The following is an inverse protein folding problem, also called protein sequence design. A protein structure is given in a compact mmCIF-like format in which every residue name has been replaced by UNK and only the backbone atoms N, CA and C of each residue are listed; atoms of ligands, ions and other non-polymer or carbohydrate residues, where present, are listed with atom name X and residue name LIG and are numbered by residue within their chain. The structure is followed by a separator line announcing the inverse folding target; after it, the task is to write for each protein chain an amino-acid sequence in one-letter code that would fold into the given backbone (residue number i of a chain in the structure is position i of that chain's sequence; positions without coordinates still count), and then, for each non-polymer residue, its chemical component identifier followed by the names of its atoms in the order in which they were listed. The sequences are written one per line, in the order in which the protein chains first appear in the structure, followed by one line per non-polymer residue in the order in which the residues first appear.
data_IF_983931209713
#
_entry.id   IF_983931209713
#
_cell.length_a   1.000
_cell.length_b   1.000
_cell.length_c   1.000
_cell.angle_alpha   90.00
_cell.angle_beta   90.00
_cell.angle_gamma   90.00
#
_symmetry.space_group_name_H-M   'P 1'
#
loop_
_entity.id
_entity.type
_entity.pdbx_description
1 polymer ?
#
# COMPACT_ATOMS: atom_id res chain seq x y z
N UNK A 1 -11.49 -4.20 16.49
CA UNK A 1 -12.31 -5.65 15.88
C UNK A 1 -12.86 -6.01 17.68
N UNK A 2 -12.39 -6.68 18.12
CA UNK A 2 -12.07 -7.25 19.47
C UNK A 2 -12.72 -5.43 20.68
N UNK A 3 -11.69 -4.75 20.69
CA UNK A 3 -11.94 -3.79 21.50
C UNK A 3 -12.79 -2.43 20.94
N UNK A 4 -13.38 -2.69 19.58
CA UNK A 4 -14.27 -1.64 19.13
C UNK A 4 -15.53 -2.19 19.57
N UNK A 5 -15.70 -3.37 19.71
CA UNK A 5 -17.02 -3.81 20.25
C UNK A 5 -16.90 -4.08 21.70
N UNK A 6 -16.08 -3.88 23.26
CA UNK A 6 -15.68 -3.17 23.94
C UNK A 6 -16.50 -2.00 24.17
N UNK A 7 -15.93 -1.76 23.50
CA UNK A 7 -16.27 0.05 23.30
C UNK A 7 -17.76 0.38 23.25
N UNK A 8 -18.38 -0.13 22.15
CA UNK A 8 -19.76 -0.55 21.29
C UNK A 8 -20.63 -1.03 22.97
N UNK A 9 -19.88 -1.94 23.12
CA UNK A 9 -20.98 -2.86 24.34
C UNK A 9 -20.99 -1.61 26.43
N UNK A 10 -19.65 -1.23 26.11
CA UNK A 10 -20.02 -0.05 27.14
C UNK A 10 -20.58 1.15 26.49
N UNK A 11 -20.64 1.63 25.42
CA UNK A 11 -21.88 3.08 24.75
C UNK A 11 -22.89 2.25 25.09
N UNK A 12 -23.44 1.00 24.76
CA UNK A 12 -24.68 0.39 25.25
C UNK A 12 -25.19 0.44 26.49
N UNK A 13 -24.13 -0.05 27.78
CA UNK A 13 -24.82 0.05 28.91
C UNK A 13 -25.12 1.82 29.36
N UNK A 14 -23.86 2.61 28.63
CA UNK A 14 -24.28 4.07 29.23
C UNK A 14 -25.76 4.59 28.50
N UNK A 15 -25.93 4.55 27.52
CA UNK A 15 -27.25 4.43 26.99
C UNK A 15 -28.53 4.06 27.72
N UNK A 16 -28.50 2.71 28.25
CA UNK A 16 -29.62 1.76 28.86
C UNK A 16 -29.91 2.73 30.10
N UNK A 17 -28.42 3.61 30.65
CA UNK A 17 -28.65 4.59 32.13
C UNK A 17 -29.06 5.36 31.76
N UNK A 18 -29.65 5.85 30.50
CA UNK A 18 -30.02 7.20 30.03
C UNK A 18 -29.25 8.47 29.77
N UNK A 19 -27.79 8.13 29.40
CA UNK A 19 -26.78 8.95 28.81
C UNK A 19 -27.46 9.84 28.05
N UNK A 20 -27.06 10.91 27.40
CA UNK A 20 -27.61 11.17 25.91
C UNK A 20 -26.48 10.36 24.90
N UNK A 21 -26.74 10.36 23.37
CA UNK A 21 -26.26 10.12 22.30
C UNK A 21 -24.41 10.99 22.72
N UNK A 22 -24.81 11.96 22.10
CA UNK A 22 -23.43 12.88 22.18
C UNK A 22 -22.39 12.70 23.24
N UNK A 23 -22.90 12.08 24.57
CA UNK A 23 -21.73 11.87 25.04
C UNK A 23 -21.46 10.56 26.01
N UNK A 24 -21.71 9.71 25.17
CA UNK A 24 -21.79 8.52 24.47
C UNK A 24 -21.30 7.76 23.63
N UNK A 25 -20.86 8.20 22.79
CA UNK A 25 -20.49 7.95 21.24
C UNK A 25 -19.88 9.38 20.71
N UNK A 26 -18.64 9.36 20.24
CA UNK A 26 -18.14 10.42 19.04
C UNK A 26 -19.62 10.41 18.21
N UNK A 27 -20.14 11.08 17.40
CA UNK A 27 -21.61 11.31 16.60
C UNK A 27 -20.73 11.38 15.13
N UNK A 28 -20.06 11.88 15.54
CA UNK A 28 -18.75 12.55 13.99
C UNK A 28 -18.40 11.00 13.48
N UNK A 29 -17.91 10.00 14.06
CA UNK A 29 -16.87 9.14 13.79
C UNK A 29 -17.82 7.34 13.71
N UNK A 30 -18.20 7.04 11.94
CA UNK A 30 -19.09 6.32 11.54
C UNK A 30 -18.13 4.82 12.31
N UNK A 31 -17.42 5.03 13.12
CA UNK A 31 -16.78 3.60 13.73
C UNK A 31 -17.13 3.20 14.92
N UNK A 32 -17.75 4.25 15.75
CA UNK A 32 -18.39 4.44 16.74
C UNK A 32 -20.28 3.68 16.63
N UNK A 33 -20.58 4.16 15.43
CA UNK A 33 -22.05 4.11 15.52
C UNK A 33 -21.76 2.53 15.11
N UNK A 34 -21.22 1.86 14.13
CA UNK A 34 -21.19 0.31 14.31
C UNK A 34 -20.22 -0.60 15.16
N UNK A 35 -19.76 0.05 15.54
CA UNK A 35 -19.17 -0.47 17.15
C UNK A 35 -20.44 -0.26 18.23
N UNK A 36 -21.19 0.66 18.48
CA UNK A 36 -22.39 0.53 19.07
C UNK A 36 -23.33 -0.99 18.72
N UNK A 37 -23.32 -0.10 17.00
CA UNK A 37 -24.37 -1.69 16.33
C UNK A 37 -23.91 -3.24 17.05
N UNK A 38 -22.58 -3.21 17.04
CA UNK A 38 -22.15 -4.50 17.19
C UNK A 38 -22.13 -5.07 18.19
N UNK A 39 -21.89 -4.05 19.53
CA UNK A 39 -21.85 -4.25 20.91
C UNK A 39 -23.30 -4.27 21.41
N UNK A 40 -23.82 -3.91 20.92
CA UNK A 40 -25.68 -4.44 21.18
C UNK A 40 -26.08 -5.55 21.12
N UNK A 41 -25.72 -6.45 19.63
CA UNK A 41 -25.52 -7.73 19.48
C UNK A 41 -25.16 -8.52 20.04
N UNK A 42 -23.72 -8.67 19.69
CA UNK A 42 -22.69 -9.76 20.03
C UNK A 42 -22.44 -10.51 21.35
N UNK A 43 -23.23 -10.11 22.29
CA UNK A 43 -23.25 -11.14 23.43
C UNK A 43 -24.25 -12.07 23.33
N UNK A 44 -25.32 -12.13 21.96
CA UNK A 44 -26.34 -12.62 21.94
C UNK A 44 -25.72 -13.67 21.23
N UNK A 45 -25.06 -13.79 19.88
CA UNK A 45 -24.40 -14.18 19.05
C UNK A 45 -23.73 -15.28 19.19
N UNK A 46 -22.70 -14.85 20.12
CA UNK A 46 -21.53 -16.13 21.07
C UNK A 46 -22.17 -17.09 21.89
N UNK A 47 -22.90 -16.66 22.38
CA UNK A 47 -23.74 -17.13 23.63
C UNK A 47 -25.39 -16.93 24.10
N UNK A 48 -26.17 -17.00 23.46
CA UNK A 48 -27.90 -17.22 23.11
C UNK A 48 -28.41 -17.20 24.61
N UNK A 49 -27.70 -17.64 25.36
CA UNK A 49 -28.16 -18.03 26.15
C UNK A 49 -28.13 -17.09 27.64
N UNK A 50 -27.26 -15.92 27.62
CA UNK A 50 -27.10 -14.45 28.42
C UNK A 50 -27.27 -13.56 27.58
N UNK A 51 -28.33 -12.57 28.00
CA UNK A 51 -28.24 -11.25 27.92
C UNK A 51 -27.23 -10.71 27.92
N UNK A 52 -27.32 -9.31 26.98
CA UNK A 52 -26.31 -8.54 27.54
C UNK A 52 -26.26 -7.39 28.64
N UNK A 53 -25.77 -7.45 29.70
CA UNK A 53 -25.44 -6.46 30.59
C UNK A 53 -26.60 -5.14 30.44
N UNK A 54 -26.26 -4.45 29.63
CA UNK A 54 -27.15 -3.24 29.09
C UNK A 54 -29.21 -3.84 29.15
N UNK A 55 -29.15 -5.16 28.87
CA UNK A 55 -30.46 -5.33 28.10
C UNK A 55 -31.35 -6.37 30.01
N UNK A 56 -30.29 -6.15 30.92
CA UNK A 56 -30.76 -6.76 31.82
C UNK A 56 -30.53 -5.47 32.57
N UNK A 57 -29.88 -4.64 32.53
CA UNK A 57 -30.40 -2.91 33.30
C UNK A 57 -31.43 -2.47 33.14
N UNK A 58 -31.83 -2.34 32.09
CA UNK A 58 -32.39 -1.63 31.21
C UNK A 58 -33.69 -2.43 30.17
N UNK A 59 -34.40 -3.54 30.26
CA UNK A 59 -35.39 -3.91 29.73
C UNK A 59 -36.54 -3.01 28.43
N UNK A 60 -36.32 -2.79 27.14
CA UNK A 60 -37.09 -2.47 26.28
C UNK A 60 -38.31 -2.81 26.59
N UNK A 61 -39.31 -1.75 26.54
CA UNK A 61 -40.83 -1.80 26.89
C UNK A 61 -42.05 -2.60 25.63
N UNK A 62 -42.91 -3.07 25.50
CA UNK A 62 -43.43 -3.57 24.54
C UNK A 62 -43.99 -2.50 23.60
N UNK A 63 -44.38 -1.48 24.35
CA UNK A 63 -44.52 -0.08 23.64
C UNK A 63 -43.33 1.23 23.23
N UNK A 64 -42.61 1.06 21.87
CA UNK A 64 -41.86 1.80 22.21
C UNK A 64 -42.05 3.09 21.90
N UNK A 65 -43.38 3.61 21.89
CA UNK A 65 -43.74 5.21 21.45
C UNK A 65 -43.26 6.34 22.39
N UNK A 66 -43.07 5.82 23.67
CA UNK A 66 -42.66 6.59 25.03
C UNK A 66 -41.19 6.85 24.79
N UNK A 67 -40.59 5.59 24.30
CA UNK A 67 -38.80 5.76 24.31
C UNK A 67 -38.06 7.00 24.10
N UNK A 68 -37.25 7.46 25.14
CA UNK A 68 -36.21 8.72 24.78
C UNK A 68 -35.21 8.56 23.63
N UNK A 69 -34.36 8.91 22.74
CA UNK A 69 -33.26 9.08 21.93
C UNK A 69 -32.40 7.77 22.56
N UNK A 70 -31.83 7.71 23.52
CA UNK A 70 -30.98 6.81 23.95
C UNK A 70 -31.27 5.13 23.55
N UNK A 71 -32.56 5.00 24.31
CA UNK A 71 -32.98 3.90 24.60
C UNK A 71 -33.46 3.18 22.80
N UNK A 72 -33.75 4.06 22.40
CA UNK A 72 -34.60 4.04 20.91
C UNK A 72 -33.19 4.16 19.82
N UNK A 73 -32.11 4.52 19.83
CA UNK A 73 -30.74 4.09 19.40
C UNK A 73 -30.18 2.13 20.03
N UNK A 74 -30.60 2.25 21.05
CA UNK A 74 -30.63 0.69 21.28
C UNK A 74 -31.74 -0.36 21.24
N UNK A 75 -33.07 -0.21 20.69
CA UNK A 75 -34.01 -0.40 20.15
C UNK A 75 -33.86 -0.97 18.55
N UNK A 76 -32.81 0.32 18.18
CA UNK A 76 -32.36 -0.08 16.54
C UNK A 76 -31.26 -0.89 16.19
N UNK A 77 -30.50 -1.08 16.85
CA UNK A 77 -29.57 -2.20 17.80
C UNK A 77 -30.02 -3.34 17.38
N UNK A 78 -31.19 -3.90 18.38
CA UNK A 78 -31.28 -4.77 18.85
C UNK A 78 -31.50 -5.90 17.94
N UNK A 79 -31.10 -7.18 18.62
CA UNK A 79 -31.13 -8.53 18.05
C UNK A 79 -32.66 -9.18 17.42
N UNK A 80 -33.59 -8.53 17.77
CA UNK A 80 -34.79 -9.09 17.36
C UNK A 80 -35.32 -8.09 16.30
N UNK A 81 -35.62 -8.58 14.92
CA UNK A 81 -35.92 -7.75 13.83
C UNK A 81 -37.56 -7.11 13.82
N UNK A 82 -38.32 -7.71 15.12
CA UNK A 82 -39.38 -6.88 15.18
C UNK A 82 -39.11 -5.46 15.90
N UNK A 83 -38.68 -5.33 17.00
CA UNK A 83 -37.79 -4.52 17.74
C UNK A 83 -37.37 -3.41 16.79
N UNK A 84 -36.55 -4.01 16.05
CA UNK A 84 -35.64 -2.88 14.85
C UNK A 84 -36.60 -2.44 14.35
N UNK A 85 -37.78 -3.16 13.79
CA UNK A 85 -38.64 -2.67 13.03
C UNK A 85 -39.48 -1.54 13.01
N UNK A 86 -40.06 -1.88 14.54
CA UNK A 86 -40.91 -0.75 15.02
C UNK A 86 -39.90 0.95 15.68
N UNK A 87 -38.76 0.20 15.99
CA UNK A 87 -37.85 1.54 16.37
C UNK A 87 -37.75 2.37 15.52
N UNK A 88 -37.57 2.14 14.11
CA UNK A 88 -37.63 3.09 12.90
C UNK A 88 -38.86 3.80 12.59
N UNK A 89 -39.74 2.94 13.40
CA UNK A 89 -41.20 3.99 13.03
C UNK A 89 -41.22 5.16 13.97
N UNK A 90 -40.61 4.52 15.21
CA UNK A 90 -40.68 5.63 16.14
C UNK A 90 -38.70 6.75 15.92
N UNK A 91 -38.28 6.47 14.72
CA UNK A 91 -36.79 7.18 14.69
C UNK A 91 -37.43 8.99 14.48
N UNK A 92 -38.24 8.79 13.41
CA UNK A 92 -38.50 9.69 12.73
C UNK A 92 -38.79 11.02 13.50
N UNK A 93 -38.42 10.73 14.98
CA UNK A 93 -39.21 11.94 15.88
C UNK A 93 -37.55 12.55 16.36
N UNK A 94 -36.67 11.46 16.21
CA UNK A 94 -34.67 11.92 16.21
C UNK A 94 -33.81 11.89 15.42
N UNK A 95 -33.61 13.10 14.84
CA UNK A 95 -32.83 13.09 13.84
C UNK A 95 -31.55 12.35 14.01
N UNK A 96 -31.16 12.86 15.28
CA UNK A 96 -29.81 12.22 15.44
C UNK A 96 -29.80 11.01 15.22
N UNK A 97 -30.78 10.04 15.46
CA UNK A 97 -30.57 8.15 14.98
C UNK A 97 -30.77 8.01 13.70
N UNK A 98 -30.74 9.25 12.19
CA UNK A 98 -30.23 8.58 10.88
C UNK A 98 -28.82 7.62 10.79
N UNK A 99 -27.59 8.06 11.49
CA UNK A 99 -26.78 7.19 11.04
C UNK A 99 -27.46 5.73 11.53
N UNK A 100 -27.90 5.19 12.53
CA UNK A 100 -28.68 3.92 12.77
C UNK A 100 -29.61 3.41 11.40
N UNK A 101 -30.18 4.37 10.80
CA UNK A 101 -31.62 4.11 9.52
C UNK A 101 -30.41 3.80 8.50
N UNK A 102 -29.25 4.35 8.34
CA UNK A 102 -28.13 4.06 7.35
C UNK A 102 -28.12 2.72 7.41
N UNK A 103 -27.27 2.03 8.98
CA UNK A 103 -26.81 0.85 9.17
C UNK A 103 -28.33 -0.03 9.05
N UNK A 104 -29.46 0.54 9.44
CA UNK A 104 -30.28 -0.47 8.81
C UNK A 104 -30.80 -0.88 7.39
N UNK A 105 -30.49 0.33 6.49
CA UNK A 105 -29.93 -0.13 4.72
C UNK A 105 -29.76 -1.41 4.52
N UNK A 106 -29.29 -2.04 4.98
CA UNK A 106 -28.37 -3.48 4.96
C UNK A 106 -29.03 -4.28 6.39
N UNK A 107 -29.76 -4.22 6.80
CA UNK A 107 -30.64 -5.31 8.15
C UNK A 107 -30.56 -6.44 7.00
N UNK A 108 -30.35 -7.50 7.48
CA UNK A 108 -30.50 -8.94 6.92
C UNK A 108 -32.09 -9.09 6.87
N UNK A 109 -32.89 -8.59 8.44
CA UNK A 109 -34.27 -8.56 8.15
C UNK A 109 -35.20 -7.82 6.79
N UNK A 110 -35.33 -8.56 5.63
CA UNK A 110 -36.23 -7.74 4.76
C UNK A 110 -37.07 -6.87 4.57
N UNK A 111 -38.24 -6.88 6.12
CA UNK A 111 -38.83 -5.72 6.14
C UNK A 111 -38.36 -4.50 6.98
N UNK A 112 -37.41 -4.87 7.80
CA UNK A 112 -36.75 -3.68 8.40
C UNK A 112 -35.67 -2.75 7.42
N UNK A 113 -35.00 -3.80 6.93
CA UNK A 113 -34.36 -3.25 5.41
C UNK A 113 -35.12 -2.08 4.59
N UNK A 114 -36.32 -2.43 4.30
CA UNK A 114 -37.06 -2.10 3.56
C UNK A 114 -37.52 -0.81 4.14
N UNK A 115 -37.84 -1.00 5.08
CA UNK A 115 -38.42 0.25 6.12
C UNK A 115 -37.57 1.41 6.36
N UNK A 116 -36.46 1.51 6.62
CA UNK A 116 -35.05 2.01 6.73
C UNK A 116 -34.78 2.57 5.33
N UNK A 117 -35.00 2.02 4.42
CA UNK A 117 -34.52 2.83 3.14
C UNK A 117 -35.19 3.54 2.08
N UNK A 118 -36.49 3.42 2.77
CA UNK A 118 -37.56 4.66 2.79
C UNK A 118 -37.44 5.56 3.40
N UNK A 119 -36.85 5.97 4.29
CA UNK A 119 -36.68 6.26 5.88
C UNK A 119 -35.65 7.01 5.42
N UNK A 120 -34.40 6.79 5.23
CA UNK A 120 -33.15 7.01 4.31
C UNK A 120 -33.52 8.11 3.32
N UNK A 121 -34.48 7.76 2.14
CA UNK A 121 -34.55 8.47 1.37
C UNK A 121 -35.31 10.04 1.67
N UNK A 122 -36.04 9.92 2.40
CA UNK A 122 -37.12 10.86 2.61
C UNK A 122 -36.15 11.91 3.76
N UNK A 123 -35.36 11.51 4.20
CA UNK A 123 -34.64 11.96 5.42
C UNK A 123 -33.24 12.79 4.76
N UNK A 124 -32.41 11.91 3.51
CA UNK A 124 -31.49 11.90 3.61
C UNK A 124 -31.56 13.95 2.35
N UNK A 125 -31.22 14.87 2.71
CA UNK A 125 -30.75 16.28 2.23
C UNK A 125 -29.42 16.02 2.02
N UNK A 126 -28.82 17.13 0.68
CA UNK A 126 -27.25 17.32 0.82
C UNK A 126 -26.61 17.61 1.99
N UNK A 127 -26.86 18.26 3.45
CA UNK A 127 -26.16 18.48 4.30
C UNK A 127 -26.07 17.38 5.14
N UNK A 128 -26.90 16.78 5.36
CA UNK A 128 -26.79 14.76 5.86
C UNK A 128 -26.24 14.25 5.08
N UNK A 129 -26.22 14.19 4.11
CA UNK A 129 -25.35 13.62 3.05
C UNK A 129 -23.73 13.61 2.81
N UNK A 130 -23.17 14.94 2.90
CA UNK A 130 -22.03 15.02 3.09
C UNK A 130 -21.43 14.21 4.63
N UNK A 131 -22.45 14.74 5.81
CA UNK A 131 -21.91 14.22 7.22
C UNK A 131 -21.63 12.95 6.82
N UNK A 132 -22.88 12.27 6.21
CA UNK A 132 -23.19 11.10 6.46
C UNK A 132 -22.25 9.99 5.33
N UNK A 133 -21.68 10.66 4.40
CA UNK A 133 -20.70 9.91 3.82
C UNK A 133 -19.90 8.83 3.90
N UNK A 134 -18.86 9.38 5.07
CA UNK A 134 -17.87 8.05 5.51
C UNK A 134 -19.21 6.72 6.28
N UNK A 135 -19.49 7.20 6.59
CA UNK A 135 -20.81 5.94 6.91
C UNK A 135 -21.35 5.16 6.42
N UNK A 136 -22.22 5.91 5.12
CA UNK A 136 -22.93 5.25 3.98
C UNK A 136 -21.32 4.41 3.24
N UNK A 137 -20.25 4.84 3.31
CA UNK A 137 -19.23 4.36 1.97
C UNK A 137 -19.08 3.01 2.77
N UNK A 138 -18.63 3.22 4.50
CA UNK A 138 -18.75 2.02 5.49
C UNK A 138 -19.45 0.57 5.42
N UNK A 139 -20.96 1.12 5.60
CA UNK A 139 -21.63 0.29 5.64
C UNK A 139 -21.95 0.09 3.61
N UNK A 140 -21.76 0.61 2.96
CA UNK A 140 -21.71 -0.30 1.49
C UNK A 140 -20.49 -1.02 0.81
N UNK A 141 -19.88 -1.30 1.96
CA UNK A 141 -19.06 -2.75 1.61
C UNK A 141 -19.42 -3.78 2.42
N UNK A 142 -20.49 -3.97 3.14
CA UNK A 142 -21.21 -4.83 3.54
C UNK A 142 -22.29 -5.38 2.56
N UNK A 143 -22.77 -6.68 2.87
CA UNK A 143 -23.65 -7.14 1.65
C UNK A 143 -25.27 -6.55 2.35
N UNK A 144 -25.75 -6.16 1.15
CA UNK A 144 -26.99 -5.65 0.80
C UNK A 144 -26.35 -3.92 0.97
N UNK A 145 -25.71 -3.74 1.22
CA UNK A 145 -25.18 -2.12 1.69
C UNK A 145 -25.16 -1.22 0.51
N UNK A 146 -25.27 -1.47 -0.86
CA UNK A 146 -25.33 -0.88 -2.09
C UNK A 146 -26.10 0.35 -2.17
N UNK A 147 -27.32 0.24 -1.67
CA UNK A 147 -28.34 0.63 -2.00
C UNK A 147 -27.89 2.33 -1.00
N UNK A 148 -27.50 2.30 -0.31
CA UNK A 148 -27.59 3.53 0.96
C UNK A 148 -26.43 4.39 -0.31
N UNK A 149 -24.83 3.89 -1.06
CA UNK A 149 -23.90 4.29 -1.89
C UNK A 149 -24.43 4.86 -3.14
N UNK A 150 -26.05 4.29 -3.99
CA UNK A 150 -26.32 4.90 -4.67
C UNK A 150 -27.60 6.17 -4.67
N UNK A 151 -28.43 5.93 -3.26
CA UNK A 151 -28.90 7.15 -2.66
C UNK A 151 -28.10 8.51 -2.29
N UNK A 152 -26.53 8.04 -1.86
CA UNK A 152 -25.41 8.91 -1.05
C UNK A 152 -25.13 9.82 -2.86
N UNK A 153 -24.83 8.82 -3.38
CA UNK A 153 -24.54 9.53 -5.20
C UNK A 153 -25.70 10.54 -5.61
N UNK A 154 -26.66 9.87 -5.97
CA UNK A 154 -28.18 10.53 -6.26
C UNK A 154 -28.72 12.28 -5.54
N UNK A 155 -27.98 12.50 -4.66
CA UNK A 155 -28.06 13.29 -3.56
C UNK A 155 -27.08 14.41 -3.89
N UNK A 156 -25.78 13.43 -3.44
CA UNK A 156 -24.55 14.50 -3.71
C UNK A 156 -24.33 15.13 -5.01
N UNK A 157 -24.74 14.74 -6.13
CA UNK A 157 -25.03 15.19 -7.57
C UNK A 157 -25.30 16.01 -7.64
N UNK A 158 -26.68 16.69 -6.72
CA UNK A 158 -27.49 17.99 -6.73
C UNK A 158 -26.40 19.31 -5.53
N UNK A 159 -25.13 18.46 -5.12
CA UNK A 159 -24.38 19.70 -3.95
C UNK A 159 -23.49 20.46 -5.35
N UNK A 160 -23.40 21.84 -4.86
CA UNK A 160 -22.41 22.29 -5.00
C UNK A 160 -21.35 22.03 -5.01
N UNK A 161 -19.59 22.63 -5.53
CA UNK A 161 -18.35 22.73 -5.91
C UNK A 161 -18.09 23.02 -4.24
N UNK A 162 -18.32 24.20 -4.04
CA UNK A 162 -18.07 24.54 -2.31
C UNK A 162 -18.52 23.98 -1.45
N UNK A 163 -20.14 23.00 -1.54
CA UNK A 163 -20.31 21.76 -0.83
C UNK A 163 -19.47 20.32 -0.59
N UNK A 164 -19.30 19.88 -1.73
CA UNK A 164 -17.99 18.69 -1.91
C UNK A 164 -16.63 18.84 -1.13
N UNK A 165 -16.19 19.97 -1.26
CA UNK A 165 -14.74 20.89 -1.56
C UNK A 165 -14.52 19.84 0.12
N UNK A 166 -15.41 19.88 1.07
CA UNK A 166 -14.86 18.36 2.27
C UNK A 166 -14.56 17.53 2.19
N UNK A 167 -15.42 17.21 1.64
CA UNK A 167 -14.94 15.08 0.67
C UNK A 167 -14.04 15.39 -0.03
N UNK A 168 -13.42 16.35 -0.33
CA UNK A 168 -12.31 16.00 -1.06
C UNK A 168 -10.78 16.24 -0.29
N UNK A 169 -11.55 16.21 1.38
CA UNK A 169 -10.27 16.90 2.09
C UNK A 169 -10.21 15.50 2.64
N UNK A 170 -11.23 14.78 3.10
CA UNK A 170 -11.91 13.85 4.05
C UNK A 170 -10.74 12.91 4.35
N UNK A 171 -10.05 12.56 5.46
CA UNK A 171 -8.81 11.69 5.95
C UNK A 171 -9.71 10.08 5.30
N UNK A 172 -10.62 9.48 5.20
CA UNK A 172 -11.02 8.04 4.80
C UNK A 172 -10.56 8.64 3.12
N UNK A 173 -9.38 7.70 2.79
CA UNK A 173 -9.28 7.68 1.55
C UNK A 173 -10.98 7.39 0.52
N UNK A 174 -11.43 6.46 0.64
CA UNK A 174 -12.95 5.64 -0.10
C UNK A 174 -14.05 6.95 0.13
N UNK A 175 -13.65 7.84 0.93
CA UNK A 175 -14.50 9.43 0.60
C UNK A 175 -14.47 9.97 -0.06
N UNK A 176 -12.71 10.25 -0.28
CA UNK A 176 -12.19 10.93 -1.41
C UNK A 176 -12.47 10.36 -2.56
N UNK A 177 -12.00 9.15 -3.08
CA UNK A 177 -12.26 8.73 -4.44
C UNK A 177 -13.83 8.65 -5.02
N UNK A 178 -14.79 8.41 -3.59
CA UNK A 178 -16.09 8.63 -4.35
C UNK A 178 -16.84 10.47 -4.40
N UNK A 179 -16.08 11.32 -3.77
CA UNK A 179 -16.22 12.13 -3.85
C UNK A 179 -15.18 12.79 -5.14
N UNK A 180 -14.50 12.25 -5.63
CA UNK A 180 -13.62 12.69 -7.52
C UNK A 180 -14.08 12.30 -8.37
N UNK A 181 -14.74 11.02 -7.90
CA UNK A 181 -15.60 10.49 -9.24
C UNK A 181 -16.98 11.03 -9.27
N UNK A 182 -17.89 11.63 -8.70
CA UNK A 182 -18.50 12.05 -8.38
C UNK A 182 -18.27 13.25 -9.24
N UNK A 183 -17.19 14.59 -9.03
CA UNK A 183 -17.31 15.38 -9.25
C UNK A 183 -16.62 15.39 -10.78
N UNK A 184 -15.81 14.58 -10.99
CA UNK A 184 -15.72 14.24 -12.51
C UNK A 184 -16.90 13.56 -13.09
N UNK A 185 -17.42 12.93 -12.83
CA UNK A 185 -19.74 12.63 -13.70
C UNK A 185 -20.13 13.93 -14.46
N UNK A 186 -19.77 15.14 -12.67
CA UNK A 186 -20.63 16.53 -12.97
C UNK A 186 -19.78 17.46 -13.66
N UNK A 187 -18.80 17.46 -14.23
CA UNK A 187 -17.47 17.97 -14.60
C UNK A 187 -17.75 19.56 -13.66
N UNK A 188 -17.59 18.98 -11.98
CA UNK A 188 -17.75 19.80 -11.10
C UNK A 188 -16.66 20.73 -11.00
N UNK A 189 -15.32 20.49 -11.22
CA UNK A 189 -14.10 20.68 -11.18
C UNK A 189 -13.32 21.14 -12.99
N UNK A 190 -12.42 21.91 -12.46
CA UNK A 190 -11.44 22.46 -13.75
C UNK A 190 -10.67 21.61 -13.99
N UNK A 191 -10.29 21.19 -15.14
CA UNK A 191 -8.93 20.76 -15.45
C UNK A 191 -7.65 20.87 -14.29
N UNK A 192 -7.54 21.97 -14.01
CA UNK A 192 -6.38 22.37 -13.57
C UNK A 192 -6.81 22.30 -11.53
N UNK A 193 -7.89 22.40 -11.69
CA UNK A 193 -8.02 21.85 -10.13
C UNK A 193 -7.96 20.35 -9.96
N UNK A 194 -8.36 19.43 -11.02
CA UNK A 194 -8.03 17.90 -10.94
C UNK A 194 -6.69 17.64 -10.70
N UNK A 195 -5.85 18.40 -11.93
CA UNK A 195 -4.16 18.06 -11.84
C UNK A 195 -3.51 18.65 -10.52
N UNK A 196 -4.07 19.80 -9.70
CA UNK A 196 -3.73 19.76 -8.57
C UNK A 196 -3.91 18.43 -7.36
N UNK A 197 -4.82 18.47 -7.71
CA UNK A 197 -5.49 17.12 -6.84
C UNK A 197 -4.49 15.79 -7.14
N UNK A 198 -4.67 15.53 -8.21
CA UNK A 198 -3.42 14.50 -8.63
C UNK A 198 -1.77 14.42 -8.52
N UNK A 199 -1.55 15.70 -7.97
CA UNK A 199 -0.27 15.85 -7.68
C UNK A 199 0.24 16.23 -6.13
N UNK A 200 -1.01 16.42 -5.78
CA UNK A 200 -1.15 16.26 -4.06
C UNK A 200 -1.83 15.49 -3.01
N UNK A 201 -2.50 14.49 -3.57
CA UNK A 201 -3.38 13.86 -2.66
C UNK A 201 -2.19 12.98 -2.52
N UNK A 202 -2.76 11.93 -1.31
CA UNK A 202 -1.72 10.53 -1.21
C UNK A 202 -2.43 9.36 -1.38
N UNK A 203 -3.48 9.31 -1.97
CA UNK A 203 -3.86 8.05 -2.26
C UNK A 203 -3.85 8.03 -4.28
N UNK A 204 -3.30 6.56 -4.27
CA UNK A 204 -2.89 6.67 -5.40
C UNK A 204 -3.99 6.30 -6.76
N UNK A 205 -5.08 6.24 -6.35
CA UNK A 205 -6.41 6.30 -7.26
C UNK A 205 -6.94 7.31 -7.43
N UNK A 206 -6.67 8.16 -6.13
CA UNK A 206 -7.38 9.98 -6.72
C UNK A 206 -6.00 10.30 -7.48
N UNK A 207 -5.15 10.15 -7.52
CA UNK A 207 -3.92 10.69 -8.09
C UNK A 207 -4.20 10.73 -9.47
N UNK A 208 -4.55 9.21 -9.97
CA UNK A 208 -4.36 8.37 -11.29
C UNK A 208 -5.87 8.73 -12.09
N UNK A 209 -7.54 9.19 -11.29
CA UNK A 209 -8.18 9.51 -11.15
C UNK A 209 -8.51 10.61 -12.24
N UNK A 210 -7.69 11.86 -10.95
CA UNK A 210 -7.41 13.21 -11.43
C UNK A 210 -6.64 13.87 -12.52
N UNK A 211 -5.57 12.97 -12.52
CA UNK A 211 -4.80 12.90 -13.55
C UNK A 211 -5.13 13.09 -15.32
N UNK A 212 -6.02 11.50 -15.30
CA UNK A 212 -6.61 10.88 -16.75
C UNK A 212 -7.78 12.29 -16.80
N UNK A 213 -8.62 12.39 -15.63
CA UNK A 213 -9.79 13.63 -15.59
C UNK A 213 -9.47 15.15 -16.51
N UNK A 214 -8.43 15.01 -15.63
CA UNK A 214 -7.51 16.53 -16.14
C UNK A 214 -7.39 16.53 -17.80
N UNK A 215 -6.78 15.54 -17.81
CA UNK A 215 -5.82 15.40 -19.30
C UNK A 215 -7.17 15.54 -20.42
N UNK A 216 -8.04 14.30 -19.92
CA UNK A 216 -9.01 14.13 -20.76
C UNK A 216 -10.17 15.35 -21.07
N UNK A 217 -10.33 16.20 -20.40
CA UNK A 217 -10.89 17.71 -19.90
C UNK A 217 -10.03 18.72 -20.87
N UNK A 218 -8.99 18.41 -21.41
CA UNK A 218 -8.67 19.16 -22.31
C UNK A 218 -9.12 19.77 -23.49
N UNK A 219 -9.36 20.64 -24.25
CA UNK A 219 -9.90 21.33 -25.10
C UNK A 219 -9.22 22.55 -26.32
N UNK A 220 -8.46 23.29 -25.13
CA UNK A 220 -8.04 24.62 -25.74
C UNK A 220 -6.23 24.68 -25.45
N UNK A 221 -5.28 25.43 -25.95
CA UNK A 221 -4.04 25.63 -25.90
C UNK A 221 -3.81 25.71 -24.90
N UNK A 222 -4.69 27.15 -23.93
CA UNK A 222 -4.49 28.19 -22.61
C UNK A 222 -4.81 27.02 -21.74
N UNK A 223 -5.10 25.80 -22.02
CA UNK A 223 -5.76 24.99 -20.87
C UNK A 223 -4.69 24.33 -20.04
N UNK A 224 -3.62 24.01 -20.97
CA UNK A 224 -2.48 23.25 -20.52
C UNK A 224 -1.64 23.67 -19.91
N UNK A 225 -1.55 25.21 -19.25
CA UNK A 225 -0.38 26.12 -18.63
C UNK A 225 -1.36 25.61 -17.08
N UNK A 226 -2.15 25.12 -16.89
CA UNK A 226 -2.55 24.95 -15.50
C UNK A 226 -2.63 23.79 -15.17
N UNK A 227 -2.63 22.77 -16.08
CA UNK A 227 -2.37 21.60 -15.93
C UNK A 227 -1.27 20.83 -15.99
N UNK A 228 -0.20 20.89 -17.20
CA UNK A 228 0.92 20.49 -17.34
C UNK A 228 1.97 20.52 -15.28
N UNK A 229 2.27 21.74 -15.18
CA UNK A 229 3.39 21.80 -14.20
C UNK A 229 2.65 21.27 -12.89
N UNK A 230 1.06 21.12 -12.40
CA UNK A 230 1.35 20.09 -11.41
C UNK A 230 1.23 18.89 -11.64
N UNK A 231 1.13 18.45 -12.77
CA UNK A 231 1.29 16.80 -13.19
C UNK A 231 3.03 16.38 -13.56
N UNK A 232 3.64 17.69 -13.82
CA UNK A 232 5.48 16.92 -14.07
C UNK A 232 6.09 17.12 -12.97
N UNK A 233 5.66 17.90 -11.81
CA UNK A 233 5.84 17.81 -10.14
C UNK A 233 5.65 16.87 -9.47
N UNK A 234 4.71 16.32 -9.99
CA UNK A 234 3.78 15.25 -9.16
C UNK A 234 4.86 14.41 -8.66
N UNK A 235 4.85 13.93 -7.18
CA UNK A 235 5.34 12.53 -6.96
C UNK A 235 5.43 11.47 -6.98
N UNK A 236 4.42 11.24 -7.34
CA UNK A 236 3.81 9.72 -7.91
C UNK A 236 4.34 9.71 -9.44
N UNK A 237 4.97 8.77 -9.84
CA UNK A 237 5.72 8.32 -11.21
C UNK A 237 4.74 8.29 -12.37
N UNK A 238 3.64 7.70 -11.77
CA UNK A 238 2.11 7.88 -12.86
C UNK A 238 1.53 9.11 -13.59
N UNK A 239 1.36 9.76 -12.95
CA UNK A 239 0.73 11.16 -12.29
C UNK A 239 1.73 12.10 -13.36
N UNK A 240 3.15 11.65 -13.36
CA UNK A 240 4.13 12.91 -14.03
C UNK A 240 4.53 11.97 -15.30
N UNK A 241 4.57 10.87 -15.52
CA UNK A 241 4.13 9.99 -16.80
C UNK A 241 3.22 10.75 -17.57
N UNK A 242 2.12 10.76 -16.92
CA UNK A 242 0.79 11.59 -17.74
C UNK A 242 1.48 12.47 -18.44
N UNK A 243 1.94 13.99 -17.47
CA UNK A 243 2.28 14.93 -17.86
C UNK A 243 3.24 15.17 -18.72
N UNK A 244 4.19 13.63 -18.65
CA UNK A 244 5.39 14.19 -19.79
C UNK A 244 4.54 13.97 -21.09
N UNK A 245 3.79 12.53 -21.10
CA UNK A 245 3.15 11.99 -22.73
C UNK A 245 2.29 12.89 -23.36
N UNK A 246 1.73 14.27 -22.71
CA UNK A 246 0.46 15.36 -22.51
C UNK A 246 1.76 16.15 -23.34
N UNK A 247 2.61 16.54 -22.83
CA UNK A 247 4.02 17.71 -23.65
C UNK A 247 3.68 17.31 -25.09
N UNK A 248 3.58 16.08 -25.51
CA UNK A 248 3.90 16.24 -26.91
C UNK A 248 2.03 16.63 -27.71
N UNK A 249 0.81 16.56 -26.40
CA UNK A 249 -0.24 17.16 -27.70
C UNK A 249 -0.49 18.49 -27.14
N UNK A 250 0.30 19.02 -26.17
CA UNK A 250 0.66 20.77 -25.96
C UNK A 250 1.51 21.09 -26.60
N UNK A 251 2.13 20.72 -27.55
CA UNK A 251 3.22 21.31 -28.02
C UNK A 251 4.47 21.43 -27.62
N UNK A 252 4.61 21.03 -26.54
CA UNK A 252 5.83 21.64 -25.27
C UNK A 252 6.79 20.42 -25.58
N UNK A 253 6.91 20.16 -26.51
CA UNK A 253 7.98 18.96 -26.77
C UNK A 253 9.37 19.02 -26.27
N UNK A 254 9.78 19.44 -26.47
CA UNK A 254 11.15 20.20 -25.60
C UNK A 254 11.69 20.20 -24.43
N UNK A 255 10.02 20.43 -23.61
CA UNK A 255 10.64 19.99 -22.41
C UNK A 255 10.40 18.61 -21.71
N UNK A 256 10.44 17.90 -22.55
CA UNK A 256 10.13 16.32 -22.23
C UNK A 256 11.93 15.78 -21.83
N UNK A 257 12.93 16.70 -22.19
CA UNK A 257 14.25 16.60 -22.28
C UNK A 257 14.56 15.66 -20.88
N UNK A 258 14.19 17.07 -19.74
CA UNK A 258 14.54 16.94 -18.72
C UNK A 258 14.93 15.59 -17.87
N UNK A 259 13.34 14.97 -18.10
CA UNK A 259 12.55 13.73 -17.64
C UNK A 259 13.24 12.19 -18.35
N UNK A 260 14.33 12.53 -19.30
CA UNK A 260 14.97 11.70 -19.46
C UNK A 260 16.12 10.89 -18.34
N UNK A 261 16.13 11.90 -17.30
CA UNK A 261 16.90 11.47 -16.41
C UNK A 261 16.18 11.34 -14.88
N UNK A 262 14.81 11.42 -15.17
CA UNK A 262 14.24 10.96 -13.93
C UNK A 262 14.30 9.40 -13.23
N UNK A 263 13.88 9.69 -12.00
CA UNK A 263 13.83 8.62 -11.17
C UNK A 263 13.45 7.48 -11.40
N UNK A 264 12.38 7.12 -12.10
CA UNK A 264 11.54 6.42 -12.59
C UNK A 264 11.62 5.84 -14.09
N UNK A 265 11.70 4.67 -14.07
CA UNK A 265 11.48 4.08 -16.06
C UNK A 265 10.56 4.57 -16.33
N UNK A 266 9.48 4.53 -15.89
CA UNK A 266 8.12 4.54 -16.43
C UNK A 266 8.17 6.28 -17.42
N UNK A 267 8.47 7.04 -16.52
CA UNK A 267 8.92 8.24 -16.89
C UNK A 267 9.63 8.71 -17.89
N UNK A 268 11.04 7.97 -17.59
CA UNK A 268 11.86 8.12 -18.69
C UNK A 268 11.38 7.21 -19.90
N UNK A 269 10.91 6.11 -20.20
CA UNK A 269 9.93 5.64 -21.40
C UNK A 269 9.40 7.03 -21.84
N UNK A 270 8.44 7.55 -21.13
CA UNK A 270 7.77 8.52 -21.48
C UNK A 270 8.43 9.66 -22.14
N UNK A 271 9.57 10.27 -21.84
CA UNK A 271 10.06 11.12 -22.20
C UNK A 271 11.23 10.91 -23.29
N UNK A 272 11.35 9.54 -23.20
CA UNK A 272 11.93 8.90 -24.43
C UNK A 272 11.39 9.04 -25.77
N UNK A 273 10.22 8.21 -25.46
CA UNK A 273 8.62 8.47 -26.51
C UNK A 273 8.27 9.61 -27.13
N UNK A 274 8.29 10.93 -26.41
CA UNK A 274 8.40 12.29 -26.45
C UNK A 274 9.29 13.00 -27.37
N UNK A 275 10.57 13.20 -26.77
CA UNK A 275 11.88 13.01 -27.89
C UNK A 275 11.95 12.75 -28.87
N UNK A 276 11.69 11.36 -28.91
CA UNK A 276 11.56 10.77 -30.41
C UNK A 276 10.75 10.85 -31.40
N UNK A 277 9.63 11.39 -30.98
CA UNK A 277 8.15 12.14 -32.03
C UNK A 277 9.04 13.66 -32.49
N UNK A 278 9.51 13.94 -31.92
CA UNK A 278 10.25 15.60 -32.33
C UNK A 278 11.45 15.04 -33.03
N UNK A 279 11.96 14.22 -33.42
CA UNK A 279 13.30 13.52 -34.54
C UNK A 279 14.39 13.73 -33.64
N UNK A 280 14.32 13.93 -31.72
CA UNK A 280 15.73 13.69 -31.19
C UNK A 280 16.30 12.72 -30.93
N UNK A 281 17.53 12.27 -30.47
CA UNK A 281 17.70 10.75 -30.24
C UNK A 281 18.47 10.83 -28.29
N UNK A 282 17.10 10.09 -27.74
CA UNK A 282 17.39 9.75 -26.48
C UNK A 282 19.05 9.21 -26.31
N UNK A 283 19.16 8.45 -27.26
CA UNK A 283 20.58 7.26 -27.15
C UNK A 283 21.45 8.01 -27.39
N UNK A 284 21.96 8.95 -28.09
CA UNK A 284 23.02 9.96 -28.27
C UNK A 284 23.25 10.71 -26.87
N UNK A 285 22.38 11.34 -26.30
CA UNK A 285 21.70 12.14 -25.49
C UNK A 285 22.03 11.57 -23.66
N UNK A 286 21.84 10.24 -23.99
CA UNK A 286 22.38 9.13 -22.47
C UNK A 286 24.14 9.29 -22.86
N UNK A 287 24.41 8.74 -24.20
CA UNK A 287 25.93 8.59 -24.15
C UNK A 287 26.58 9.76 -23.72
N UNK A 288 26.17 10.97 -24.60
CA UNK A 288 26.85 12.32 -24.18
C UNK A 288 27.30 12.93 -22.76
N UNK A 289 26.04 12.08 -22.07
CA UNK A 289 26.72 12.16 -20.07
C UNK A 289 27.19 11.55 -19.99
N UNK A 290 27.37 10.42 -20.36
CA UNK A 290 28.08 8.77 -19.59
C UNK A 290 29.67 8.93 -20.22
N UNK A 291 30.16 9.74 -21.36
CA UNK A 291 31.47 10.15 -21.53
C UNK A 291 32.17 10.79 -20.21
N UNK A 292 31.51 11.07 -19.56
CA UNK A 292 32.88 12.26 -18.19
C UNK A 292 32.25 11.81 -17.35
N UNK A 293 33.22 10.71 -16.53
CA UNK A 293 32.60 9.74 -15.55
C UNK A 293 32.96 10.73 -14.64
N UNK A 294 33.40 11.64 -14.88
CA UNK A 294 34.03 12.59 -12.91
C UNK A 294 33.45 13.41 -12.73
N UNK A 295 31.76 13.91 -13.54
CA UNK A 295 30.85 14.87 -13.69
C UNK A 295 30.45 14.61 -12.38
N UNK A 296 30.13 15.32 -10.96
CA UNK A 296 29.95 15.53 -9.89
C UNK A 296 28.14 15.24 -10.20
N UNK A 297 27.65 16.40 -11.54
CA UNK A 297 26.38 16.53 -11.60
C UNK A 297 25.62 15.31 -12.53
N UNK A 298 26.37 14.28 -12.68
CA UNK A 298 25.60 13.22 -13.44
C UNK A 298 24.65 12.71 -12.70
N UNK A 299 23.55 12.84 -13.46
CA UNK A 299 21.91 12.42 -12.94
C UNK A 299 21.90 10.92 -13.10
N UNK A 300 21.90 10.14 -11.70
CA UNK A 300 21.77 8.37 -11.58
C UNK A 300 20.65 8.03 -12.73
N UNK A 301 19.80 8.71 -13.00
CA UNK A 301 18.95 8.80 -14.01
C UNK A 301 19.14 8.15 -15.05
N UNK A 302 20.38 9.30 -15.80
CA UNK A 302 21.04 9.17 -16.78
C UNK A 302 21.63 7.47 -17.26
N UNK A 303 22.66 7.28 -16.29
CA UNK A 303 23.15 5.75 -16.16
C UNK A 303 22.31 4.56 -16.46
N UNK A 304 21.34 5.06 -15.72
CA UNK A 304 20.51 3.72 -16.33
C UNK A 304 19.66 3.73 -17.45
N UNK A 305 19.20 4.86 -17.53
CA UNK A 305 18.63 5.17 -19.07
C UNK A 305 19.37 4.76 -20.12
N UNK A 306 20.58 5.02 -20.37
CA UNK A 306 21.77 4.48 -21.11
C UNK A 306 21.41 2.92 -21.15
N UNK A 307 20.88 2.59 -20.12
CA UNK A 307 21.08 0.91 -20.32
C UNK A 307 19.50 0.33 -20.65
N UNK A 308 18.36 0.94 -21.18
CA UNK A 308 17.57 0.84 -21.24
C UNK A 308 17.00 1.28 -23.02
N UNK A 309 18.23 2.05 -23.69
CA UNK A 309 17.85 2.28 -25.00
C UNK A 309 19.19 1.72 -25.62
N UNK A 310 20.16 1.47 -25.03
CA UNK A 310 21.64 1.30 -25.63
C UNK A 310 21.97 -0.08 -26.07
N UNK A 311 22.92 -0.25 -26.22
CA UNK A 311 23.14 -1.76 -26.38
C UNK A 311 24.53 -2.13 -25.51
N UNK A 312 25.03 -3.39 -25.85
CA UNK A 312 26.23 -3.91 -25.23
C UNK A 312 27.20 -3.12 -25.07
N UNK A 313 27.84 -2.23 -26.22
CA UNK A 313 29.45 -1.49 -26.46
C UNK A 313 28.78 -0.38 -25.33
N UNK A 314 27.64 0.37 -25.01
CA UNK A 314 27.47 1.27 -24.15
C UNK A 314 27.99 0.83 -22.60
N UNK A 315 28.50 -0.39 -22.14
CA UNK A 315 28.85 -1.13 -21.08
C UNK A 315 29.99 -0.68 -21.02
N UNK A 316 30.96 0.57 -22.03
CA UNK A 316 32.34 1.15 -21.87
C UNK A 316 32.25 2.56 -21.10
N UNK A 317 31.08 2.84 -21.44
CA UNK A 317 30.76 4.10 -20.55
C UNK A 317 30.04 4.08 -19.39
N UNK A 318 29.46 2.46 -19.14
CA UNK A 318 28.84 2.54 -17.48
C UNK A 318 30.40 2.17 -16.70
N UNK A 319 31.27 1.62 -17.41
CA UNK A 319 32.47 0.65 -16.40
C UNK A 319 32.91 1.79 -15.62
N UNK A 320 33.48 3.33 -16.23
CA UNK A 320 34.08 3.94 -15.09
C UNK A 320 33.20 4.92 -14.45
N UNK A 321 32.06 4.72 -14.17
CA UNK A 321 31.16 5.63 -13.42
C UNK A 321 30.79 4.06 -12.08
N UNK A 322 31.84 2.90 -12.06
CA UNK A 322 31.75 2.27 -10.64
C UNK A 322 32.28 2.98 -9.58
N UNK A 323 33.31 3.91 -9.84
CA UNK A 323 34.23 4.73 -9.02
C UNK A 323 33.70 5.96 -8.84
N UNK A 324 32.51 6.57 -9.32
CA UNK A 324 31.87 7.60 -9.03
C UNK A 324 31.80 8.08 -7.58
N UNK A 325 31.74 9.44 -7.79
CA UNK A 325 31.56 9.84 -6.01
C UNK A 325 30.65 9.72 -5.52
N UNK A 326 29.40 10.25 -6.41
CA UNK A 326 27.52 9.78 -6.15
C UNK A 326 27.39 8.47 -5.91
N UNK A 327 27.04 7.87 -4.60
CA UNK A 327 26.29 6.77 -4.83
C UNK A 327 25.06 5.99 -5.72
N UNK A 328 24.66 7.28 -6.04
CA UNK A 328 23.29 7.01 -6.91
C UNK A 328 24.17 6.60 -8.47
N UNK A 329 24.98 6.88 -9.08
CA UNK A 329 25.69 7.04 -10.23
C UNK A 329 26.42 5.34 -10.31
N UNK A 330 27.10 5.17 -8.74
CA UNK A 330 27.68 3.60 -9.03
C UNK A 330 26.61 2.45 -8.89
N UNK A 331 25.31 2.62 -8.15
CA UNK A 331 24.23 1.75 -8.29
C UNK A 331 23.75 1.59 -9.58
N UNK A 332 23.78 2.52 -10.37
CA UNK A 332 22.95 2.45 -11.67
C UNK A 332 24.05 2.21 -12.56
N UNK A 333 25.16 2.55 -12.49
CA UNK A 333 26.03 2.03 -13.38
C UNK A 333 25.98 0.35 -12.62
N UNK A 334 26.48 -0.27 -12.04
CA UNK A 334 26.12 -1.82 -11.53
C UNK A 334 24.85 -1.89 -12.53
N UNK A 335 23.35 -1.67 -11.90
CA UNK A 335 22.42 -2.09 -12.62
C UNK A 335 22.46 -1.57 -13.67
N UNK A 336 22.93 -1.11 -14.76
CA UNK A 336 22.88 -1.01 -16.09
C UNK A 336 23.75 -1.91 -17.12
N UNK A 337 25.21 -2.36 -16.19
CA UNK A 337 26.00 -3.48 -16.62
C UNK A 337 25.22 -4.91 -16.60
N UNK A 338 24.07 -4.41 -15.49
CA UNK A 338 23.37 -6.07 -15.61
C UNK A 338 22.02 -6.03 -16.67
N UNK A 339 21.25 -4.38 -16.81
CA UNK A 339 20.47 -4.70 -17.97
C UNK A 339 21.12 -5.20 -19.28
N UNK A 340 22.12 -4.80 -19.51
CA UNK A 340 22.96 -5.12 -20.71
C UNK A 340 23.46 -6.18 -20.86
N UNK A 341 23.72 -6.94 -19.55
CA UNK A 341 24.24 -8.65 -19.78
C UNK A 341 25.50 -8.35 -20.16
N UNK A 342 26.25 -7.28 -19.57
CA UNK A 342 28.04 -6.91 -19.36
C UNK A 342 28.48 -7.06 -17.88
N UNK A 343 27.95 -7.56 -17.35
CA UNK A 343 28.48 -8.06 -15.54
C UNK A 343 29.59 -8.94 -15.76
N UNK A 344 30.80 -8.55 -15.05
CA UNK A 344 32.30 -8.58 -14.46
C UNK A 344 32.31 -9.34 -13.62
N UNK A 345 32.20 -9.73 -12.80
CA UNK A 345 32.17 -10.96 -11.67
C UNK A 345 32.95 -9.96 -10.26
N UNK A 346 34.17 -10.09 -11.36
CA UNK A 346 35.59 -9.49 -10.79
C UNK A 346 35.82 -8.22 -10.46
N UNK A 347 35.10 -7.46 -11.38
CA UNK A 347 35.25 -5.67 -11.24
C UNK A 347 34.09 -5.79 -10.17
N UNK A 348 32.69 -6.39 -9.77
CA UNK A 348 31.87 -5.74 -9.43
C UNK A 348 31.72 -6.09 -7.88
N UNK A 349 32.04 -7.51 -7.61
CA UNK A 349 32.36 -7.96 -5.89
C UNK A 349 32.79 -6.68 -5.13
N UNK A 350 34.38 -5.96 -5.43
CA UNK A 350 34.25 -5.22 -4.32
C UNK A 350 33.39 -4.26 -3.76
N UNK A 351 32.16 -3.82 -4.63
CA UNK A 351 31.31 -2.98 -5.00
C UNK A 351 30.60 -3.53 -3.56
N UNK A 352 30.54 -4.89 -3.05
CA UNK A 352 29.65 -5.78 -2.29
C UNK A 352 30.49 -4.69 -0.51
N UNK A 353 31.41 -4.31 -0.60
CA UNK A 353 32.00 -2.93 0.57
C UNK A 353 31.66 -1.37 0.43
N UNK A 354 30.97 -1.58 -0.60
CA UNK A 354 30.57 0.31 -0.61
C UNK A 354 29.73 0.59 0.56
N UNK A 355 29.90 1.78 1.32
CA UNK A 355 29.67 2.41 1.92
C UNK A 355 27.66 2.55 1.96
N UNK A 356 27.34 2.53 0.52
CA UNK A 356 26.03 3.10 0.40
C UNK A 356 25.08 1.68 -0.14
N UNK A 357 23.99 1.67 1.16
CA UNK A 357 22.93 0.39 0.64
C UNK A 357 22.37 0.42 -0.86
N UNK A 358 22.53 1.30 -1.75
CA UNK A 358 22.39 1.21 -3.17
C UNK A 358 23.02 0.35 -3.73
N UNK A 359 24.28 0.83 -3.72
CA UNK A 359 25.13 0.33 -4.51
C UNK A 359 25.47 -1.27 -4.20
N UNK A 360 25.31 -1.80 -2.94
CA UNK A 360 25.50 -3.08 -2.39
C UNK A 360 24.29 -4.33 -3.02
N UNK A 361 23.36 -3.45 -2.87
CA UNK A 361 22.15 -4.13 -3.40
C UNK A 361 22.27 -4.39 -4.42
N UNK A 362 22.54 -3.42 -5.78
CA UNK A 362 22.46 -3.85 -7.22
C UNK A 362 23.78 -4.73 -7.66
N UNK A 363 24.26 -4.24 -6.84
CA UNK A 363 26.17 -5.61 -6.93
C UNK A 363 25.86 -6.94 -6.85
N UNK A 364 25.05 -7.00 -5.42
CA UNK A 364 24.46 -8.29 -4.89
C UNK A 364 23.41 -8.91 -5.90
N UNK A 365 22.48 -8.18 -6.62
CA UNK A 365 21.44 -8.50 -7.60
C UNK A 365 21.99 -8.50 -9.31
N UNK A 366 23.29 -8.24 -9.19
CA UNK A 366 24.14 -8.58 -10.58
C UNK A 366 24.95 -9.86 -10.31
N UNK A 367 25.27 -9.87 -9.14
CA UNK A 367 26.31 -11.09 -8.67
C UNK A 367 25.88 -12.43 -8.65
N UNK A 368 24.35 -12.72 -8.35
CA UNK A 368 23.46 -13.36 -7.96
C UNK A 368 23.80 -14.46 -9.19
N UNK A 369 23.53 -14.51 -10.56
CA UNK A 369 23.62 -15.60 -11.30
C UNK A 369 24.97 -16.24 -10.63
N UNK A 370 25.92 -15.74 -10.92
CA UNK A 370 27.53 -15.90 -10.57
C UNK A 370 27.74 -16.46 -9.06
N UNK A 371 26.99 -16.57 -8.14
CA UNK A 371 27.06 -16.63 -6.84
C UNK A 371 28.03 -17.52 -6.53
N UNK A 372 28.07 -19.14 -6.71
CA UNK A 372 28.64 -20.11 -6.98
C UNK A 372 30.21 -19.70 -7.39
N UNK A 373 30.74 -18.76 -8.31
CA UNK A 373 32.19 -18.56 -8.89
C UNK A 373 32.90 -17.66 -7.86
N UNK A 374 31.96 -16.90 -6.84
CA UNK A 374 32.51 -16.35 -5.70
C UNK A 374 33.13 -16.44 -4.65
N UNK A 375 34.00 -15.90 -3.66
CA UNK A 375 35.22 -16.84 -3.05
C UNK A 375 34.52 -16.39 -1.45
N UNK A 376 33.72 -17.91 -1.50
CA UNK A 376 32.82 -18.11 -0.26
C UNK A 376 33.31 -17.60 1.25
N UNK A 377 35.04 -17.70 1.39
CA UNK A 377 35.49 -17.72 2.50
C UNK A 377 35.47 -15.65 3.10
N UNK A 378 35.54 -15.23 2.10
CA UNK A 378 35.62 -13.73 1.83
C UNK A 378 33.93 -12.69 1.55
N UNK A 379 33.08 -13.53 1.22
CA UNK A 379 31.74 -13.73 1.71
C UNK A 379 31.50 -13.73 3.24
N UNK A 380 31.95 -14.86 3.37
CA UNK A 380 31.45 -15.15 5.07
C UNK A 380 32.33 -14.13 5.76
N UNK A 381 33.33 -13.28 6.01
CA UNK A 381 33.65 -12.34 6.38
C UNK A 381 33.11 -11.08 6.16
N UNK A 382 32.06 -10.98 5.68
CA UNK A 382 30.96 -9.87 5.05
C UNK A 382 29.90 -9.75 6.27
N UNK A 383 29.68 -10.99 6.45
CA UNK A 383 28.48 -11.11 7.27
C UNK A 383 28.34 -11.27 8.98
N UNK A 384 30.05 -10.74 9.48
CA UNK A 384 30.50 -10.79 10.54
C UNK A 384 29.52 -9.61 11.29
N UNK A 385 29.49 -9.71 12.63
CA UNK A 385 28.22 -8.39 13.22
C UNK A 385 29.32 -7.23 13.09
N UNK A 386 30.81 -6.84 12.94
CA UNK A 386 31.34 -5.69 12.99
C UNK A 386 30.64 -5.11 11.40
N UNK A 387 30.86 -5.67 10.32
CA UNK A 387 30.21 -5.04 9.71
C UNK A 387 28.92 -4.34 9.29
N UNK A 388 29.29 -2.97 8.54
CA UNK A 388 27.45 -2.22 8.02
C UNK A 388 26.39 -3.21 7.46
N UNK A 389 24.99 -2.89 8.36
CA UNK A 389 23.79 -4.09 7.75
C UNK A 389 24.06 -4.40 6.44
N UNK A 390 23.88 -3.56 5.84
CA UNK A 390 23.89 -3.08 4.23
C UNK A 390 24.94 -4.35 3.25
N UNK A 391 25.95 -4.10 4.14
CA UNK A 391 26.85 -5.52 3.30
C UNK A 391 26.88 -6.99 4.07
N UNK A 392 26.29 -6.89 5.16
CA UNK A 392 25.55 -8.54 5.45
C UNK A 392 24.48 -9.37 5.08
N UNK A 393 23.32 -8.32 4.56
CA UNK A 393 22.68 -8.25 4.25
C UNK A 393 22.61 -8.83 2.54
N UNK A 394 23.90 -8.42 1.95
CA UNK A 394 24.39 -7.74 0.67
C UNK A 394 25.02 -9.62 0.47
N UNK A 395 26.47 -10.06 0.86
CA UNK A 395 26.92 -11.11 1.20
C UNK A 395 26.01 -12.40 1.58
N UNK A 396 25.00 -12.07 2.58
CA UNK A 396 24.09 -13.45 3.09
C UNK A 396 23.86 -14.14 1.98
N UNK A 397 22.96 -12.73 0.74
CA UNK A 397 21.99 -13.22 -0.42
C UNK A 397 22.70 -13.59 -1.18
N UNK A 398 24.11 -13.65 -1.39
CA UNK A 398 25.06 -14.63 -2.20
C UNK A 398 25.25 -16.38 -1.62
N UNK A 399 25.70 -15.64 -0.52
CA UNK A 399 25.87 -17.27 0.24
C UNK A 399 24.82 -18.55 0.43
N UNK A 400 23.53 -17.43 0.25
CA UNK A 400 21.84 -18.24 0.63
C UNK A 400 22.30 -18.81 -0.78
N UNK A 401 22.66 -17.90 -2.23
CA UNK A 401 22.21 -18.51 -3.14
C UNK A 401 23.36 -19.81 -3.78
N UNK A 402 24.47 -19.55 -3.05
CA UNK A 402 25.21 -20.43 -3.00
C UNK A 402 25.06 -22.16 -2.99
N UNK A 403 24.01 -22.02 -1.88
CA UNK A 403 23.65 -23.49 -1.51
C UNK A 403 24.60 -24.00 -0.90
N UNK A 404 24.09 -25.61 -0.28
CA UNK A 404 25.12 -26.36 0.12
C UNK A 404 25.47 -26.20 1.38
N UNK A 405 26.70 -26.79 1.77
CA UNK A 405 27.76 -26.28 3.14
C UNK A 405 27.28 -24.78 3.88
N UNK A 406 27.90 -24.35 2.32
CA UNK A 406 28.56 -22.82 2.64
C UNK A 406 27.03 -22.17 3.09
N UNK A 407 25.85 -22.24 2.58
CA UNK A 407 24.98 -21.68 2.64
C UNK A 407 24.42 -21.92 4.12
N UNK A 408 24.54 -23.27 4.18
CA UNK A 408 24.11 -23.10 5.80
C UNK A 408 24.80 -22.93 6.88
N UNK A 409 26.20 -22.68 6.78
CA UNK A 409 27.00 -22.46 7.83
C UNK A 409 26.97 -20.79 8.00
N UNK A 410 26.88 -19.94 6.64
CA UNK A 410 25.95 -18.59 6.83
C UNK A 410 25.20 -18.44 7.39
N UNK A 411 24.34 -19.07 7.36
CA UNK A 411 22.75 -18.78 7.87
C UNK A 411 22.45 -19.21 9.52
N UNK A 412 23.44 -19.97 9.76
CA UNK A 412 23.79 -20.71 11.25
C UNK A 412 24.66 -19.56 12.14
N UNK A 413 25.72 -19.08 10.78
CA UNK A 413 26.34 -17.79 12.00
C UNK A 413 25.38 -16.62 12.06
N UNK A 414 24.96 -16.37 11.29
CA UNK A 414 23.29 -15.11 11.73
C UNK A 414 21.97 -15.55 13.03
N UNK A 415 22.38 -16.31 13.35
CA UNK A 415 21.75 -16.54 14.34
C UNK A 415 21.81 -15.58 15.95
N UNK A 416 22.70 -15.34 15.99
CA UNK A 416 22.80 -14.26 17.03
C UNK A 416 23.19 -12.65 15.93
N UNK A 417 22.85 -12.46 14.99
CA UNK A 417 23.32 -11.09 14.21
C UNK A 417 21.95 -10.06 14.81
N UNK A 418 22.58 -8.90 15.46
CA UNK A 418 21.24 -7.85 15.59
C UNK A 418 20.48 -7.67 15.14
N UNK A 419 20.48 -8.18 13.93
CA UNK A 419 19.15 -7.32 12.97
C UNK A 419 18.25 -8.88 12.78
N UNK A 420 17.28 -8.38 13.83
CA UNK A 420 15.75 -9.65 13.92
C UNK A 420 15.32 -9.91 12.27
N UNK A 421 15.26 -8.99 11.00
CA UNK A 421 14.80 -9.10 9.79
C UNK A 421 15.93 -10.36 9.72
N UNK A 422 17.21 -10.42 9.70
CA UNK A 422 18.89 -11.28 8.93
C UNK A 422 18.43 -12.44 9.41
N UNK A 423 18.24 -12.01 10.86
CA UNK A 423 18.06 -13.65 11.98
C UNK A 423 16.63 -14.63 11.42
N UNK A 424 15.41 -14.09 11.01
CA UNK A 424 14.63 -14.07 10.86
C UNK A 424 14.65 -14.67 8.87
N UNK A 425 15.34 -13.76 8.36
CA UNK A 425 15.67 -15.14 7.11
C UNK A 425 16.90 -15.95 7.01
N UNK A 426 17.77 -16.07 7.97
CA UNK A 426 18.48 -17.08 8.32
C UNK A 426 18.29 -18.35 8.90
N UNK A 427 17.18 -17.91 9.68
CA UNK A 427 16.25 -19.58 10.62
C UNK A 427 15.12 -20.15 9.15
N UNK A 428 14.60 -19.13 7.67
CA UNK A 428 14.33 -19.83 6.90
C UNK A 428 14.76 -20.21 5.96
N UNK A 429 16.16 -19.59 5.97
CA UNK A 429 16.79 -20.21 4.62
C UNK A 429 17.53 -21.97 5.40
N UNK A 430 17.67 -21.61 6.30
CA UNK A 430 18.18 -23.44 7.34
C UNK A 430 17.08 -24.18 7.14
N UNK A 431 15.78 -23.85 7.26
CA UNK A 431 14.77 -24.68 7.24
C UNK A 431 14.60 -25.05 5.99
N UNK A 432 14.85 -24.16 4.81
CA UNK A 432 14.65 -24.67 3.44
C UNK A 432 15.82 -25.38 2.82
N UNK A 433 16.92 -25.40 4.12
CA UNK A 433 17.58 -26.06 3.64
C UNK A 433 17.67 -27.31 2.90
N UNK A 434 18.52 -27.96 2.15
CA UNK A 434 18.63 -29.33 1.49
C UNK A 434 20.04 -29.64 0.58
N UNK A 435 20.84 -30.83 1.09
CA UNK A 435 21.99 -31.39 1.12
C UNK A 435 21.67 -31.10 -0.72
N UNK A 436 23.00 -30.95 -1.11
CA UNK A 436 23.25 -31.15 -2.60
C UNK A 436 23.18 -32.56 -3.20
N UNK A 437 22.60 -32.62 -4.24
CA UNK A 437 22.75 -34.33 -4.68
C UNK A 437 24.19 -34.65 -4.91
N UNK A 438 24.80 -33.47 -5.32
CA UNK A 438 26.58 -33.82 -6.12
C UNK A 438 27.21 -33.65 -4.70
N UNK A 439 26.96 -33.21 -3.73
CA UNK A 439 27.46 -33.13 -2.26
C UNK A 439 28.34 -34.27 -1.92
N UNK A 440 29.75 -33.93 -1.26
CA UNK A 440 30.18 -35.04 0.26
C UNK A 440 28.64 -35.66 1.05
N UNK A 441 28.46 -36.56 0.70
CA UNK A 441 27.38 -36.96 2.11
C UNK A 441 27.85 -37.91 3.28
N UNK A 442 27.56 -37.58 4.02
CA UNK A 442 28.43 -38.25 6.16
C UNK A 442 29.50 -36.66 5.87
N UNK A 443 29.39 -35.52 5.72
CA UNK A 443 29.79 -34.41 6.10
C UNK A 443 29.73 -34.13 7.71
N UNK A 444 30.31 -34.43 8.61
CA UNK A 444 29.57 -34.17 10.03
C UNK A 444 29.46 -32.41 10.54
N UNK A 445 30.12 -31.76 9.95
CA UNK A 445 29.91 -30.54 9.77
C UNK A 445 28.46 -30.15 9.55
N UNK A 446 27.55 -30.51 8.98
CA UNK A 446 26.62 -30.24 8.07
C UNK A 446 25.72 -31.00 9.69
N UNK A 447 26.10 -32.13 10.09
CA UNK A 447 25.43 -32.82 11.01
C UNK A 447 25.68 -31.52 12.91
N UNK A 448 26.86 -31.23 12.48
CA UNK A 448 26.92 -30.28 13.65
C UNK A 448 26.14 -28.69 13.59
N UNK A 449 25.81 -28.54 12.73
CA UNK A 449 25.02 -27.38 11.76
C UNK A 449 23.41 -27.11 12.20
N UNK A 450 23.51 -28.36 11.78
CA UNK A 450 21.54 -28.87 11.80
C UNK A 450 21.48 -28.69 13.26
N UNK A 451 22.74 -29.82 14.28
CA UNK A 451 22.06 -29.31 15.92
C UNK A 451 22.01 -28.05 16.19
N UNK A 452 22.84 -27.65 16.20
CA UNK A 452 22.82 -25.81 16.52
C UNK A 452 21.20 -25.16 15.69
N UNK A 453 20.57 -26.12 14.92
CA UNK A 453 19.57 -25.14 14.66
C UNK A 453 18.59 -26.12 15.03
N UNK A 454 18.48 -27.00 15.99
CA UNK A 454 17.32 -27.86 16.59
C UNK A 454 16.13 -27.20 16.59
N UNK A 455 16.33 -26.02 17.75
CA UNK A 455 15.39 -24.96 17.95
C UNK A 455 14.33 -24.50 16.66
N UNK A 456 14.75 -24.61 15.29
CA UNK A 456 14.32 -24.43 14.27
C UNK A 456 13.01 -25.77 13.67
N UNK A 457 13.53 -27.10 13.94
CA UNK A 457 12.71 -28.29 13.68
C UNK A 457 12.05 -28.87 14.72
N UNK A 458 11.33 -29.76 14.26
CA UNK A 458 11.19 -30.72 14.98
C UNK A 458 11.53 -32.19 14.76
N UNK A 459 11.94 -32.89 16.07
CA UNK A 459 13.27 -34.02 15.80
C UNK A 459 12.77 -35.12 14.84
N UNK A 460 11.78 -35.19 14.01
CA UNK A 460 11.62 -36.05 13.14
C UNK A 460 11.98 -34.98 12.12
N UNK A 461 11.70 -33.61 11.41
CA UNK A 461 12.34 -33.20 10.50
C UNK A 461 14.38 -33.00 10.50
N UNK A 462 14.22 -32.71 11.91
CA UNK A 462 16.09 -32.68 12.29
C UNK A 462 16.56 -34.09 11.21
N UNK A 463 16.11 -35.18 12.14
CA UNK A 463 16.40 -36.78 11.43
C UNK A 463 16.27 -36.59 10.05
N UNK A 464 15.21 -36.37 9.59
CA UNK A 464 14.95 -36.39 7.79
C UNK A 464 16.06 -35.52 6.99
N UNK A 465 16.27 -34.58 7.82
CA UNK A 465 17.37 -33.56 7.00
C UNK A 465 18.84 -34.27 7.46
N UNK A 466 19.11 -35.07 8.49
CA UNK A 466 20.40 -35.37 8.79
C UNK A 466 20.72 -36.96 7.52
N UNK A 467 19.43 -37.36 7.86
CA UNK A 467 19.77 -38.59 7.06
C UNK A 467 20.10 -38.30 5.49
N UNK A 468 18.99 -37.39 4.47
CA UNK A 468 19.07 -36.94 3.44
C UNK A 468 20.82 -36.14 3.01
N UNK A 469 21.29 -35.62 4.01
CA UNK A 469 22.63 -35.27 4.36
C UNK A 469 23.69 -36.69 4.01
N UNK A 470 23.45 -37.74 4.55
CA UNK A 470 23.75 -39.20 4.64
C UNK A 470 24.48 -39.25 6.24
N UNK A 471 24.28 -38.51 6.78
CA UNK A 471 24.56 -38.79 8.59
C UNK A 471 23.34 -39.77 9.28
N UNK A 472 24.05 -41.02 10.17
CA UNK A 472 23.41 -41.45 10.66
C UNK A 472 22.78 -40.79 11.80
N UNK A 473 21.62 -40.91 12.27
CA UNK A 473 20.64 -40.33 13.24
C UNK A 473 21.22 -40.70 14.67
#
# INVERSE_FOLDING_TARGET
MLEDIEDGTAAATRLAGGAPLHSTLDVADPADWLALDAGVREVAWRRPQLLPGWEHSAPLPADLTQLGEPRLALALCHRDGRIRQEALRQSVRYPGLLPLVVIRCADWVGPVRQHARQLLREALNVHAALDLAPLILRVGRRDRGAFGVDVLGQILRQASHGQLAVLFADPDRIVRRFAYRLAIEGRLLRPAELARAAARDQDTVVQDLCATAALTALGDEDTYEGVLPPLLSARNPRTRSAGVTALRRAGWSEQAEPFLSDRSALVRACARYVVRQQGGDPTTWYRERCTAPDNPELPPGAVIGLAECGNRADARLLRPLLVHPAAGVRARAVAGLRALDCVDAKQLWPLLDDPAAGVVRETAAALLPSAKDLPADWLLERISSERPRHVRVGAFRLLDACGGIVALRAAVGLFEDPDVKLRTWAAQSVQRWHPSPDGPRGDAEVGELLDRSRHLFSDHLLRRRKWEAGLDS
#
